data_IF_278613632991
#
_entry.id   IF_278613632991
#
_cell.length_a   1.000
_cell.length_b   1.000
_cell.length_c   1.000
_cell.angle_alpha   90.00
_cell.angle_beta   90.00
_cell.angle_gamma   90.00
#
_symmetry.space_group_name_H-M   'P 1'
#
loop_
_entity.id
_entity.type
_entity.pdbx_description
1 polymer ?
#
# COMPACT_ATOMS: atom_id res chain seq x y z
N UNK A 1 -27.76 -29.38 35.57
CA UNK A 1 -28.29 -30.48 35.87
C UNK A 1 -28.85 -31.84 35.48
N UNK A 2 -27.65 -33.00 34.90
CA UNK A 2 -28.54 -34.07 33.60
C UNK A 2 -30.01 -34.60 34.46
N UNK A 3 -31.04 -34.48 33.28
CA UNK A 3 -32.18 -35.39 34.57
C UNK A 3 -31.97 -36.76 34.99
N UNK A 4 -30.60 -37.21 34.97
CA UNK A 4 -30.46 -38.46 35.40
C UNK A 4 -29.69 -38.42 37.20
N UNK A 5 -29.61 -37.28 37.30
CA UNK A 5 -29.21 -36.58 38.73
C UNK A 5 -29.94 -36.55 39.57
N UNK A 6 -31.75 -36.02 39.04
CA UNK A 6 -32.78 -35.56 39.73
C UNK A 6 -33.78 -37.06 40.15
N UNK A 7 -33.22 -38.04 38.98
CA UNK A 7 -34.04 -39.88 39.04
C UNK A 7 -33.39 -40.49 40.67
N UNK A 8 -32.16 -40.07 40.20
CA UNK A 8 -30.98 -40.83 41.41
C UNK A 8 -31.14 -40.44 42.57
N UNK A 9 -31.37 -38.86 43.06
CA UNK A 9 -32.22 -38.24 43.94
C UNK A 9 -33.57 -38.89 44.50
N UNK A 10 -34.32 -38.71 43.47
CA UNK A 10 -35.55 -39.26 43.83
C UNK A 10 -36.06 -40.33 44.57
N UNK A 11 -35.21 -41.46 43.87
CA UNK A 11 -35.31 -42.96 44.28
C UNK A 11 -34.56 -43.10 46.01
N UNK A 12 -33.63 -42.20 46.06
CA UNK A 12 -32.54 -42.18 47.11
C UNK A 12 -33.70 -41.64 48.29
N UNK A 13 -35.08 -40.40 48.06
CA UNK A 13 -35.63 -40.12 49.08
C UNK A 13 -37.18 -41.21 49.06
N UNK A 14 -37.02 -41.98 47.86
CA UNK A 14 -37.94 -42.81 47.96
C UNK A 14 -37.74 -44.10 48.63
N UNK A 15 -36.67 -44.52 49.07
CA UNK A 15 -35.82 -45.69 49.59
C UNK A 15 -35.92 -45.05 51.22
N UNK A 16 -35.72 -44.23 51.57
CA UNK A 16 -35.12 -43.67 52.70
C UNK A 16 -36.89 -43.63 53.84
N UNK A 17 -37.48 -43.27 52.75
CA UNK A 17 -39.27 -42.77 53.21
C UNK A 17 -39.78 -44.83 53.28
N UNK A 18 -39.13 -45.37 52.39
CA UNK A 18 -39.61 -46.66 52.48
C UNK A 18 -38.99 -47.78 53.58
N UNK A 19 -37.81 -47.23 54.20
CA UNK A 19 -37.38 -47.80 55.21
C UNK A 19 -37.49 -46.91 56.57
N UNK A 20 -37.72 -45.69 56.44
CA UNK A 20 -38.30 -45.13 57.84
C UNK A 20 -39.96 -46.51 58.05
N UNK A 21 -40.67 -46.40 57.33
CA UNK A 21 -42.12 -46.85 57.14
C UNK A 21 -41.91 -48.86 57.86
N UNK A 22 -40.77 -49.24 58.29
CA UNK A 22 -40.39 -50.44 58.21
C UNK A 22 -40.34 -50.59 59.79
N UNK A 23 -39.73 -49.56 60.60
CA UNK A 23 -39.43 -49.76 61.77
C UNK A 23 -40.75 -49.25 63.07
N UNK A 24 -41.71 -49.79 63.35
CA UNK A 24 -42.52 -49.71 64.43
C UNK A 24 -42.39 -48.95 65.43
N UNK A 25 -41.06 -48.42 65.79
CA UNK A 25 -40.96 -47.88 67.22
C UNK A 25 -40.78 -46.26 67.31
N UNK A 26 -41.71 -45.26 67.56
CA UNK A 26 -41.75 -44.24 66.63
C UNK A 26 -40.76 -43.43 67.70
N UNK A 27 -39.83 -43.78 69.06
CA UNK A 27 -38.80 -43.05 69.32
C UNK A 27 -37.68 -43.57 68.35
N UNK A 28 -37.24 -44.69 67.58
CA UNK A 28 -36.14 -45.19 67.10
C UNK A 28 -36.31 -44.10 65.83
N UNK A 29 -37.55 -44.13 65.03
CA UNK A 29 -37.91 -43.18 63.92
C UNK A 29 -37.50 -41.93 63.71
N UNK A 30 -37.62 -41.09 65.31
CA UNK A 30 -37.19 -39.73 65.92
C UNK A 30 -35.87 -39.59 65.43
N UNK A 31 -35.40 -40.65 65.93
CA UNK A 31 -33.76 -40.41 66.16
C UNK A 31 -32.78 -40.91 64.86
N UNK A 32 -33.83 -41.84 63.87
CA UNK A 32 -33.08 -41.45 62.90
C UNK A 32 -33.29 -40.32 61.58
N UNK A 33 -34.74 -40.05 61.91
CA UNK A 33 -34.69 -38.20 60.78
C UNK A 33 -34.01 -37.20 61.25
N UNK A 34 -33.77 -37.46 62.27
CA UNK A 34 -32.91 -36.20 62.92
C UNK A 34 -30.98 -36.32 62.64
N UNK A 35 -30.82 -37.64 62.14
CA UNK A 35 -29.42 -37.84 61.53
C UNK A 35 -29.33 -37.77 60.39
N UNK A 36 -30.49 -38.23 59.83
CA UNK A 36 -30.53 -37.66 58.25
C UNK A 36 -30.85 -36.33 58.37
N UNK A 37 -31.34 -35.86 58.63
CA UNK A 37 -31.31 -33.76 58.45
C UNK A 37 -29.95 -33.12 58.86
N UNK A 38 -28.77 -33.98 59.84
CA UNK A 38 -28.15 -33.10 60.44
C UNK A 38 -26.90 -33.65 59.04
N UNK A 39 -27.03 -35.29 58.48
CA UNK A 39 -25.91 -35.13 57.28
C UNK A 39 -26.23 -34.94 55.94
N UNK A 40 -27.91 -34.45 55.53
CA UNK A 40 -27.71 -33.60 54.65
C UNK A 40 -27.81 -32.27 54.96
N UNK A 41 -27.71 -32.10 55.59
CA UNK A 41 -27.12 -30.20 56.51
C UNK A 41 -25.96 -29.97 56.59
N UNK A 42 -25.04 -30.94 56.66
CA UNK A 42 -23.55 -30.56 56.90
C UNK A 42 -23.10 -31.12 55.07
N UNK A 43 -23.67 -32.08 54.27
CA UNK A 43 -23.40 -32.55 53.29
C UNK A 43 -23.68 -30.82 52.40
N UNK A 44 -24.86 -30.20 52.34
CA UNK A 44 -25.21 -29.22 51.98
C UNK A 44 -24.28 -28.24 51.91
N UNK A 45 -23.39 -28.02 52.99
CA UNK A 45 -22.43 -27.03 53.45
C UNK A 45 -21.32 -27.26 52.66
N UNK A 46 -21.00 -28.78 53.06
CA UNK A 46 -19.49 -29.06 52.03
C UNK A 46 -19.53 -28.86 50.87
N UNK A 47 -20.97 -29.03 49.84
CA UNK A 47 -21.64 -28.47 48.78
C UNK A 47 -21.12 -27.41 48.42
N UNK A 48 -21.83 -26.77 49.34
CA UNK A 48 -21.64 -24.86 49.36
C UNK A 48 -20.06 -23.85 49.56
N UNK A 49 -19.07 -25.06 50.05
CA UNK A 49 -18.57 -24.62 50.47
C UNK A 49 -17.12 -25.03 49.58
N UNK A 50 -17.37 -26.14 49.40
CA UNK A 50 -16.27 -26.82 47.68
C UNK A 50 -17.18 -26.17 46.36
N UNK A 51 -17.90 -26.33 46.32
CA UNK A 51 -18.69 -25.68 44.90
C UNK A 51 -17.71 -24.09 44.14
N UNK A 52 -18.14 -23.08 45.26
CA UNK A 52 -17.43 -21.78 44.75
C UNK A 52 -15.87 -22.09 43.97
N UNK A 53 -15.04 -23.07 44.85
CA UNK A 53 -13.65 -23.51 44.54
C UNK A 53 -13.14 -24.56 43.37
N UNK A 54 -14.22 -25.37 43.07
CA UNK A 54 -14.26 -26.61 41.86
C UNK A 54 -14.68 -25.27 40.24
N UNK A 55 -16.37 -24.52 40.59
CA UNK A 55 -15.97 -23.96 39.80
C UNK A 55 -15.11 -22.64 39.29
N UNK A 56 -14.13 -22.06 40.15
CA UNK A 56 -12.94 -21.20 40.19
C UNK A 56 -12.32 -21.99 39.18
N UNK A 57 -11.85 -23.15 39.79
CA UNK A 57 -10.55 -23.93 38.83
C UNK A 57 -11.38 -24.60 37.66
N UNK A 58 -12.00 -24.98 37.57
CA UNK A 58 -12.45 -25.12 35.96
C UNK A 58 -12.89 -23.96 35.11
N UNK A 59 -13.51 -22.68 35.43
CA UNK A 59 -13.35 -21.75 34.73
C UNK A 59 -12.05 -20.47 34.90
N UNK A 60 -11.05 -21.14 35.21
CA UNK A 60 -9.37 -20.76 35.59
C UNK A 60 -8.88 -21.67 34.35
N UNK A 61 -8.62 -23.21 33.66
CA UNK A 61 -8.59 -24.07 33.07
C UNK A 61 -8.74 -24.06 31.88
N UNK A 62 -10.68 -23.94 31.73
CA UNK A 62 -11.12 -23.38 30.31
C UNK A 62 -10.68 -21.96 29.78
N UNK A 63 -10.45 -20.99 30.25
CA UNK A 63 -9.69 -19.88 29.82
C UNK A 63 -8.30 -19.99 29.42
N UNK A 64 -7.54 -20.86 30.48
CA UNK A 64 -6.09 -20.91 29.54
C UNK A 64 -6.07 -21.55 28.32
N UNK A 65 -6.90 -22.65 28.52
CA UNK A 65 -7.24 -23.61 26.99
C UNK A 65 -7.29 -22.76 25.98
N UNK A 66 -8.63 -22.09 26.20
CA UNK A 66 -9.16 -20.85 25.16
C UNK A 66 -7.95 -19.95 24.78
N UNK A 67 -7.77 -19.23 25.71
CA UNK A 67 -6.70 -18.56 25.05
C UNK A 67 -5.14 -18.66 24.37
N UNK A 68 -4.96 -20.35 24.75
CA UNK A 68 -3.75 -20.55 24.44
C UNK A 68 -3.79 -20.89 22.72
N UNK A 69 -5.14 -21.48 22.40
CA UNK A 69 -5.72 -21.89 21.03
C UNK A 69 -5.64 -20.47 20.30
N UNK A 70 -6.52 -19.57 20.99
CA UNK A 70 -7.02 -18.26 20.10
C UNK A 70 -5.54 -17.95 19.88
N UNK A 71 -4.43 -17.96 20.63
CA UNK A 71 -3.09 -17.40 20.69
C UNK A 71 -2.56 -17.87 19.73
N UNK A 72 -2.58 -19.28 19.46
CA UNK A 72 -1.59 -20.00 18.40
C UNK A 72 -2.49 -19.37 16.75
N UNK A 73 -4.14 -19.86 17.02
CA UNK A 73 -4.85 -19.72 15.48
C UNK A 73 -4.45 -17.74 15.43
N UNK A 74 -4.35 -17.27 15.87
CA UNK A 74 -4.22 -15.41 15.83
C UNK A 74 -2.72 -15.63 15.41
N UNK A 75 -1.55 -16.18 15.39
CA UNK A 75 -0.57 -16.13 15.44
C UNK A 75 -0.18 -16.92 13.95
N UNK A 76 -0.88 -17.37 13.64
CA UNK A 76 -1.06 -18.50 12.43
C UNK A 76 -1.49 -17.30 11.30
N UNK A 77 -2.79 -17.14 11.47
CA UNK A 77 -3.69 -15.94 10.67
C UNK A 77 -2.29 -14.57 10.23
N UNK A 78 -1.78 -14.34 11.09
CA UNK A 78 -0.84 -13.00 11.14
C UNK A 78 0.54 -13.66 10.40
N UNK A 79 0.87 -14.92 10.39
CA UNK A 79 2.21 -15.12 9.76
C UNK A 79 1.10 -15.43 8.20
N UNK A 80 0.11 -15.95 7.71
CA UNK A 80 -0.43 -15.78 6.55
C UNK A 80 -0.32 -14.75 5.74
N UNK A 81 -1.10 -13.71 6.29
CA UNK A 81 -1.11 -12.33 5.78
C UNK A 81 -0.11 -11.58 5.71
N UNK A 82 0.91 -11.71 6.33
CA UNK A 82 2.59 -11.55 6.32
C UNK A 82 2.87 -12.08 4.66
N UNK A 83 3.06 -13.59 4.73
CA UNK A 83 3.52 -14.15 3.42
C UNK A 83 2.45 -13.90 2.68
N UNK A 84 1.10 -13.40 1.85
CA UNK A 84 0.54 -12.79 1.30
C UNK A 84 1.26 -11.57 0.59
N UNK A 85 1.16 -10.60 1.41
CA UNK A 85 1.69 -9.22 1.25
C UNK A 85 3.44 -9.65 0.79
N UNK A 86 3.90 -10.19 1.31
CA UNK A 86 5.42 -10.87 0.77
C UNK A 86 5.80 -11.29 -0.84
N UNK A 87 4.55 -12.30 -1.24
CA UNK A 87 4.36 -12.58 -2.39
C UNK A 87 3.26 -11.52 -3.32
N UNK A 88 2.56 -10.76 -2.85
CA UNK A 88 2.21 -9.50 -3.76
C UNK A 88 3.62 -8.54 -3.96
N UNK A 89 4.27 -8.37 -3.00
CA UNK A 89 5.34 -7.37 -3.36
C UNK A 89 6.16 -7.69 -4.06
N UNK A 90 6.81 -9.27 -3.91
CA UNK A 90 7.60 -10.25 -5.08
C UNK A 90 7.06 -10.49 -6.37
N UNK A 91 5.72 -10.62 -6.54
CA UNK A 91 5.31 -10.94 -7.83
C UNK A 91 5.03 -8.85 -8.87
N UNK A 92 5.29 -8.32 -7.72
CA UNK A 92 5.15 -6.98 -8.63
C UNK A 92 6.85 -6.18 -8.76
N UNK A 93 7.42 -7.16 -7.93
CA UNK A 93 9.03 -7.16 -7.79
C UNK A 93 9.48 -7.71 -9.63
N UNK A 94 9.18 -8.88 -9.63
CA UNK A 94 9.23 -9.83 -10.74
C UNK A 94 8.59 -9.30 -12.15
N UNK A 95 7.73 -8.63 -11.86
CA UNK A 95 6.65 -7.94 -13.13
C UNK A 95 8.00 -6.69 -13.75
N UNK A 96 8.36 -5.84 -12.75
CA UNK A 96 9.16 -5.04 -13.18
C UNK A 96 10.27 -5.43 -13.68
N UNK A 97 10.85 -6.39 -13.17
CA UNK A 97 11.87 -7.11 -13.42
C UNK A 97 11.76 -7.53 -15.21
N UNK A 98 10.75 -8.48 -15.46
CA UNK A 98 10.61 -8.83 -16.19
C UNK A 98 9.87 -7.96 -17.74
N UNK A 99 9.18 -6.89 -17.23
CA UNK A 99 8.50 -5.63 -18.30
C UNK A 99 9.42 -4.66 -18.80
N UNK A 100 10.08 -4.38 -17.44
CA UNK A 100 11.01 -3.16 -17.51
C UNK A 100 12.36 -2.93 -17.46
N UNK A 101 13.19 -4.23 -16.43
CA UNK A 101 14.61 -3.91 -16.24
C UNK A 101 15.32 -4.76 -17.53
N UNK A 102 14.67 -6.00 -18.05
CA UNK A 102 15.04 -7.08 -18.92
C UNK A 102 15.02 -5.98 -20.39
N UNK A 103 14.10 -5.80 -20.77
CA UNK A 103 13.89 -5.16 -22.09
C UNK A 103 14.34 -4.08 -22.49
N UNK A 104 14.87 -3.23 -21.35
CA UNK A 104 15.65 -1.84 -21.21
C UNK A 104 17.64 -2.39 -21.39
N UNK A 105 17.49 -3.63 -20.57
CA UNK A 105 18.68 -3.74 -20.56
C UNK A 105 19.06 -4.82 -22.08
N UNK A 106 18.20 -5.66 -22.93
CA UNK A 106 18.38 -5.83 -24.34
C UNK A 106 18.50 -4.94 -25.23
N UNK A 107 17.58 -3.72 -25.06
CA UNK A 107 17.58 -2.47 -25.82
C UNK A 107 19.18 -1.84 -26.11
N UNK A 108 20.07 -1.43 -24.94
CA UNK A 108 20.99 -1.22 -24.93
C UNK A 108 22.26 -2.38 -25.63
N UNK A 109 21.37 -3.56 -24.93
CA UNK A 109 23.01 -4.69 -25.87
C UNK A 109 22.73 -4.46 -27.49
N UNK A 110 21.42 -4.35 -28.00
CA UNK A 110 21.08 -4.21 -28.98
C UNK A 110 21.74 -3.04 -29.87
N UNK A 111 21.68 -2.03 -28.71
CA UNK A 111 22.14 -0.76 -29.66
C UNK A 111 23.55 -0.41 -29.71
N UNK A 112 24.25 -1.47 -28.60
CA UNK A 112 25.74 -1.55 -28.66
C UNK A 112 26.21 -2.07 -29.78
N UNK A 113 25.08 -3.54 -30.44
CA UNK A 113 25.48 -4.63 -31.39
C UNK A 113 25.42 -3.43 -32.81
N UNK A 114 24.10 -2.77 -32.74
CA UNK A 114 23.47 -2.05 -34.20
C UNK A 114 24.81 -1.07 -33.93
N UNK A 115 25.48 -0.39 -32.64
CA UNK A 115 26.66 0.26 -33.13
C UNK A 115 27.94 -0.11 -33.85
N UNK A 116 28.29 -1.32 -32.91
CA UNK A 116 29.25 -2.09 -33.62
C UNK A 116 29.78 -2.41 -35.23
N UNK A 117 28.11 -3.18 -35.75
CA UNK A 117 28.28 -3.16 -36.71
C UNK A 117 27.72 -2.10 -37.84
N UNK A 118 27.57 -1.07 -37.82
CA UNK A 118 27.12 0.37 -37.90
C UNK A 118 29.20 0.81 -38.31
N UNK A 119 30.07 0.40 -37.14
CA UNK A 119 30.96 1.06 -37.30
C UNK A 119 32.71 -0.01 -38.08
N UNK A 120 31.65 -0.96 -37.93
CA UNK A 120 32.56 -2.34 -38.77
C UNK A 120 32.34 -2.21 -40.54
N UNK A 121 30.90 -1.65 -40.88
CA UNK A 121 30.67 -1.30 -42.15
C UNK A 121 29.55 -2.86 -42.65
N UNK A 122 29.00 -3.71 -41.78
CA UNK A 122 28.83 -5.01 -41.64
C UNK A 122 27.26 -4.44 -41.38
N UNK A 123 26.68 -3.36 -41.53
CA UNK A 123 25.22 -2.90 -41.79
C UNK A 123 24.16 -4.08 -42.12
N UNK A 124 24.60 -4.68 -43.41
CA UNK A 124 24.08 -5.76 -43.76
C UNK A 124 23.61 -6.51 -42.82
N UNK A 125 24.22 -7.02 -41.69
CA UNK A 125 23.70 -8.14 -40.72
C UNK A 125 22.21 -7.57 -39.77
N UNK A 126 21.93 -5.97 -40.19
CA UNK A 126 21.43 -5.44 -39.20
C UNK A 126 19.89 -5.82 -39.64
N UNK A 127 19.90 -5.88 -40.99
CA UNK A 127 18.34 -6.24 -42.15
C UNK A 127 18.34 -7.21 -41.57
N UNK A 128 16.80 -7.61 -41.52
CA UNK A 128 15.97 -8.97 -41.43
C UNK A 128 16.26 -9.60 -43.09
N UNK A 129 16.79 -11.26 -43.36
CA UNK A 129 17.42 -11.54 -44.28
C UNK A 129 16.09 -11.83 -45.01
N UNK A 130 15.66 -11.82 -46.71
CA UNK A 130 15.04 -12.15 -46.80
C UNK A 130 14.82 -13.64 -47.46
N UNK A 131 14.21 -14.46 -46.86
CA UNK A 131 14.10 -15.79 -46.96
C UNK A 131 13.53 -16.20 -48.83
N UNK A 132 14.65 -16.43 -49.20
CA UNK A 132 14.72 -16.74 -51.07
C UNK A 132 15.15 -18.25 -50.83
N UNK A 133 13.88 -19.21 -50.78
CA UNK A 133 14.18 -20.06 -51.14
C UNK A 133 12.27 -21.53 -50.55
N UNK A 134 11.83 -21.25 -51.33
CA UNK A 134 10.65 -22.60 -51.25
C UNK A 134 10.47 -22.59 -52.70
N UNK A 135 11.52 -23.74 -53.19
CA UNK A 135 10.59 -24.32 -54.30
C UNK A 135 9.54 -25.40 -54.47
N UNK A 136 8.66 -25.07 -54.50
CA UNK A 136 7.45 -25.98 -54.81
C UNK A 136 6.90 -26.89 -53.49
N UNK A 137 6.02 -26.15 -52.65
CA UNK A 137 4.74 -27.40 -52.62
C UNK A 137 3.31 -26.80 -52.49
N UNK A 138 1.92 -27.11 -53.28
CA UNK A 138 0.74 -26.48 -52.99
C UNK A 138 0.25 -26.70 -51.68
N UNK A 139 0.21 -25.60 -50.92
CA UNK A 139 -1.15 -25.75 -50.28
C UNK A 139 -1.94 -24.20 -50.11
N UNK A 140 -3.07 -24.51 -50.49
CA UNK A 140 -3.89 -22.30 -49.77
C UNK A 140 -4.51 -22.87 -48.94
N UNK A 141 -3.68 -21.64 -47.92
CA UNK A 141 -5.12 -21.21 -47.25
C UNK A 141 -4.39 -19.53 -47.30
N UNK A 142 -5.80 -19.02 -47.34
CA UNK A 142 -6.11 -17.75 -47.05
C UNK A 142 -6.61 -17.56 -45.93
N UNK A 143 -5.71 -16.55 -45.37
CA UNK A 143 -6.27 -15.49 -44.36
C UNK A 143 -6.58 -13.68 -44.53
N UNK A 144 -7.64 -13.61 -45.12
CA UNK A 144 -7.43 -12.03 -45.63
C UNK A 144 -7.13 -11.61 -44.28
N UNK A 145 -6.79 -9.88 -44.47
CA UNK A 145 -7.29 -8.76 -44.54
C UNK A 145 -5.64 -7.93 -44.50
N UNK A 146 -5.72 -6.56 -45.17
CA UNK A 146 -5.48 -5.10 -45.56
C UNK A 146 -5.00 -5.11 -44.40
N UNK A 147 -3.68 -4.06 -44.58
CA UNK A 147 -3.22 -2.60 -45.09
C UNK A 147 -2.11 -2.70 -46.44
N UNK A 148 -2.27 -1.42 -46.67
CA UNK A 148 -1.42 -1.12 -48.35
C UNK A 148 -0.98 -0.17 -47.89
N UNK A 149 0.90 -0.74 -47.42
CA UNK A 149 2.03 -0.01 -47.42
C UNK A 149 2.89 -0.86 -47.67
N UNK A 150 3.27 -0.54 -49.16
CA UNK A 150 4.52 -0.36 -50.06
C UNK A 150 5.68 -1.33 -49.39
N UNK A 151 5.15 -2.27 -49.93
CA UNK A 151 6.84 -3.70 -50.28
C UNK A 151 7.53 -2.55 -51.01
N UNK A 152 8.39 -1.84 -50.52
CA UNK A 152 9.37 -1.23 -51.23
C UNK A 152 10.37 -2.33 -51.55
N UNK A 153 10.44 -2.56 -53.20
CA UNK A 153 11.72 -3.62 -53.85
C UNK A 153 12.50 -3.33 -53.24
N UNK A 154 13.70 -3.71 -53.38
CA UNK A 154 15.35 -3.24 -52.88
C UNK A 154 15.51 -2.24 -53.88
N UNK A 155 15.32 -2.48 -55.29
CA UNK A 155 15.99 -1.66 -56.04
C UNK A 155 15.87 -0.05 -55.75
N UNK A 156 14.25 -0.07 -55.53
CA UNK A 156 13.63 1.10 -55.23
C UNK A 156 14.53 1.86 -54.30
N UNK A 157 14.91 1.53 -52.76
CA UNK A 157 15.12 1.93 -52.20
C UNK A 157 16.59 2.52 -52.29
N UNK A 158 17.50 1.36 -53.18
CA UNK A 158 18.52 1.86 -53.76
C UNK A 158 19.20 3.21 -54.69
N UNK A 159 18.03 3.12 -55.28
CA UNK A 159 17.72 4.80 -56.32
C UNK A 159 17.31 5.64 -55.31
N UNK A 160 16.55 5.70 -54.30
CA UNK A 160 16.62 7.10 -53.48
C UNK A 160 17.42 7.14 -52.60
N UNK A 161 18.41 6.66 -51.97
CA UNK A 161 19.68 6.53 -51.12
C UNK A 161 21.07 7.27 -52.43
N UNK A 162 20.63 7.00 -53.24
CA UNK A 162 21.71 7.28 -55.08
C UNK A 162 21.21 8.63 -55.15
N UNK A 163 20.43 9.30 -55.00
CA UNK A 163 19.80 10.57 -55.19
C UNK A 163 19.88 11.82 -54.20
N UNK A 164 21.70 12.36 -54.42
CA UNK A 164 22.24 13.75 -53.57
C UNK A 164 20.81 14.10 -52.70
N UNK A 165 20.85 14.44 -51.74
CA UNK A 165 19.37 15.58 -51.23
C UNK A 165 20.08 17.10 -51.98
N UNK A 166 18.57 17.58 -52.84
CA UNK A 166 19.17 18.83 -53.33
C UNK A 166 19.02 20.13 -52.48
N UNK A 167 19.14 20.02 -51.23
CA UNK A 167 19.39 21.19 -50.25
C UNK A 167 20.48 21.86 -50.15
N UNK A 168 21.95 21.24 -50.35
CA UNK A 168 23.02 21.89 -50.31
C UNK A 168 23.69 23.34 -49.90
N UNK A 169 22.42 23.79 -50.90
CA UNK A 169 23.02 25.20 -51.48
C UNK A 169 21.61 26.29 -50.69
N UNK A 170 21.93 26.34 -49.72
CA UNK A 170 21.31 27.65 -49.41
C UNK A 170 22.12 28.07 -47.67
N UNK A 171 22.54 29.22 -47.73
CA UNK A 171 23.40 29.67 -46.66
C UNK A 171 22.58 30.27 -45.45
N UNK A 172 23.35 29.95 -44.34
CA UNK A 172 22.87 29.95 -42.75
C UNK A 172 22.48 31.67 -42.56
N UNK A 173 21.49 31.85 -42.06
CA UNK A 173 20.77 32.98 -41.45
C UNK A 173 21.15 32.55 -39.59
N UNK A 174 21.63 33.83 -39.08
CA UNK A 174 22.73 34.15 -37.69
C UNK A 174 20.57 33.57 -36.56
N UNK A 175 21.28 32.68 -35.69
CA UNK A 175 20.02 31.93 -34.77
C UNK A 175 19.51 33.30 -33.96
N UNK A 176 17.82 33.14 -33.81
CA UNK A 176 17.43 33.69 -33.43
C UNK A 176 16.76 32.70 -32.10
N UNK A 177 16.94 33.67 -30.60
CA UNK A 177 16.58 32.61 -29.16
C UNK A 177 15.56 32.00 -29.19
N UNK A 178 15.15 30.59 -28.60
CA UNK A 178 14.18 30.03 -28.44
C UNK A 178 13.26 30.50 -27.76
N UNK A 179 11.86 31.20 -27.86
CA UNK A 179 10.67 31.36 -26.62
C UNK A 179 10.40 29.86 -26.46
N UNK A 180 9.50 29.51 -25.21
CA UNK A 180 9.31 28.55 -24.89
C UNK A 180 7.88 28.51 -25.16
N UNK A 181 7.51 27.39 -26.57
CA UNK A 181 5.92 27.11 -27.20
C UNK A 181 5.96 26.41 -26.41
N UNK A 182 4.34 26.33 -25.32
CA UNK A 182 3.86 25.06 -24.94
C UNK A 182 2.84 24.25 -25.97
N UNK A 183 3.86 23.07 -25.96
CA UNK A 183 3.88 21.51 -26.90
C UNK A 183 2.76 21.05 -26.35
N UNK A 184 0.98 21.17 -26.14
CA UNK A 184 0.13 20.24 -25.55
C UNK A 184 0.57 18.78 -26.51
N UNK A 185 1.15 17.63 -26.33
CA UNK A 185 0.45 16.44 -26.94
C UNK A 185 -0.79 16.09 -25.90
N UNK A 186 -1.79 15.79 -26.95
CA UNK A 186 -2.85 15.26 -26.45
C UNK A 186 -2.93 13.82 -26.61
N UNK A 187 -2.42 12.93 -25.17
CA UNK A 187 -2.69 11.80 -24.97
C UNK A 187 -4.02 11.44 -24.25
N UNK A 188 -4.69 11.02 -24.97
CA UNK A 188 -6.18 10.48 -24.59
C UNK A 188 -6.19 9.26 -24.14
N UNK A 189 -6.22 9.31 -22.96
CA UNK A 189 -6.23 7.83 -22.34
C UNK A 189 -7.75 8.24 -21.49
N UNK A 190 -8.57 7.50 -21.70
CA UNK A 190 -9.42 7.78 -20.82
C UNK A 190 -9.59 7.16 -19.74
N UNK A 191 -9.80 7.82 -19.08
CA UNK A 191 -10.35 7.27 -17.05
C UNK A 191 -9.21 7.23 -16.39
N UNK A 192 -8.53 8.51 -16.07
CA UNK A 192 -7.48 9.09 -15.45
C UNK A 192 -7.55 10.35 -14.99
N UNK A 193 -8.32 10.43 -13.96
CA UNK A 193 -8.55 11.81 -13.41
C UNK A 193 -7.40 12.65 -13.45
N UNK A 194 -7.35 13.66 -14.66
CA UNK A 194 -6.66 14.58 -14.61
C UNK A 194 -5.35 15.04 -13.67
N UNK A 195 -4.59 14.42 -13.35
CA UNK A 195 -3.69 14.63 -12.83
C UNK A 195 -2.28 15.38 -13.81
N UNK A 196 -2.94 16.37 -14.02
CA UNK A 196 -1.98 17.73 -14.51
C UNK A 196 -1.02 17.44 -13.57
N UNK A 197 0.35 17.21 -14.25
CA UNK A 197 1.54 17.51 -13.61
C UNK A 197 1.74 18.83 -14.37
N UNK A 198 1.40 20.07 -13.82
CA UNK A 198 2.01 21.40 -14.10
C UNK A 198 3.22 21.33 -12.96
N UNK A 199 4.55 21.78 -14.11
CA UNK A 199 5.18 21.96 -13.40
C UNK A 199 5.40 23.09 -12.42
N UNK A 200 5.46 22.95 -11.17
CA UNK A 200 5.38 23.86 -10.22
C UNK A 200 7.09 24.30 -9.69
N UNK A 201 6.81 25.85 -10.93
CA UNK A 201 7.90 26.44 -10.25
C UNK A 201 7.96 27.69 -9.23
N UNK A 202 8.12 27.17 -8.09
CA UNK A 202 8.41 27.96 -6.99
C UNK A 202 9.68 29.42 -7.39
N UNK A 203 9.16 30.01 -6.86
CA UNK A 203 10.08 31.65 -6.86
C UNK A 203 11.20 31.87 -7.03
N UNK A 204 12.44 32.24 -7.67
CA UNK A 204 13.71 32.55 -6.87
C UNK A 204 13.94 32.84 -5.44
N UNK A 205 14.49 31.54 -4.88
CA UNK A 205 14.93 31.80 -3.68
C UNK A 205 15.85 33.35 -3.23
N UNK A 206 15.05 34.36 -2.47
CA UNK A 206 16.19 35.81 -1.68
C UNK A 206 17.38 35.51 -1.12
N UNK A 207 17.87 36.24 -1.50
CA UNK A 207 19.24 36.92 -0.34
C UNK A 207 18.80 37.26 0.79
N UNK A 208 20.04 37.25 1.83
CA UNK A 208 19.80 37.86 3.28
C UNK A 208 19.38 38.97 3.62
N UNK A 209 18.29 39.74 2.84
CA UNK A 209 17.84 41.05 3.44
C UNK A 209 16.89 41.01 4.21
N UNK A 210 16.20 42.35 4.92
CA UNK A 210 15.65 42.80 6.17
C UNK A 210 13.88 42.46 5.21
N UNK A 211 12.96 41.35 5.81
CA UNK A 211 12.26 41.13 5.71
C UNK A 211 11.73 39.64 4.54
N UNK A 212 13.07 38.93 5.00
CA UNK A 212 13.01 37.42 4.40
C UNK A 212 12.75 36.77 5.43
N UNK A 213 12.59 35.31 5.58
CA UNK A 213 12.12 34.52 7.01
C UNK A 213 12.89 33.17 6.08
N UNK A 214 13.34 32.07 6.75
CA UNK A 214 14.00 30.78 7.10
C UNK A 214 13.26 29.73 7.24
N UNK A 215 12.28 29.47 6.50
CA UNK A 215 11.42 28.15 6.46
C UNK A 215 12.37 26.44 6.10
N UNK A 216 12.34 26.44 8.12
CA UNK A 216 12.80 25.01 6.88
C UNK A 216 11.75 23.60 7.38
N UNK A 217 11.33 22.71 6.27
CA UNK A 217 10.19 21.46 6.45
C UNK A 217 11.11 20.61 7.31
N UNK A 218 10.73 19.91 8.04
CA UNK A 218 11.31 18.74 8.54
C UNK A 218 10.13 17.46 7.93
N UNK A 219 10.13 16.61 7.48
CA UNK A 219 9.66 16.00 6.36
C UNK A 219 9.52 14.23 7.07
N UNK A 220 8.62 13.91 7.12
CA UNK A 220 8.40 11.55 8.00
C UNK A 220 9.95 10.94 7.50
N UNK A 221 10.61 11.47 6.41
CA UNK A 221 11.76 11.03 5.73
C UNK A 221 12.92 11.28 6.89
N UNK A 222 12.58 12.17 7.59
CA UNK A 222 13.88 12.39 8.77
C UNK A 222 14.49 13.42 8.06
N UNK A 223 14.45 13.87 6.35
CA UNK A 223 15.41 14.65 6.27
C UNK A 223 14.79 16.22 6.08
N UNK A 224 15.32 17.15 6.49
CA UNK A 224 15.09 18.54 6.92
C UNK A 224 15.49 19.38 5.22
N UNK A 225 14.61 20.38 4.88
CA UNK A 225 14.58 21.10 3.52
C UNK A 225 14.62 22.64 4.08
N UNK A 226 16.05 23.30 3.90
CA UNK A 226 15.77 24.59 4.30
C UNK A 226 15.42 25.64 2.92
N UNK A 227 14.47 26.47 3.55
CA UNK A 227 14.25 27.31 2.25
C UNK A 227 13.77 29.15 2.28
N UNK A 228 14.50 30.35 1.88
CA UNK A 228 14.40 31.21 2.32
C UNK A 228 12.45 31.92 1.25
N UNK A 229 11.91 32.72 1.93
CA UNK A 229 10.69 32.80 1.24
C UNK A 229 10.07 35.03 2.02
N UNK A 230 10.48 35.83 1.32
CA UNK A 230 9.44 37.08 2.17
C UNK A 230 8.75 36.98 2.12
N UNK A 231 8.44 37.69 3.77
CA UNK A 231 7.15 37.88 4.41
C UNK A 231 5.94 37.95 3.65
N UNK A 232 5.95 38.69 2.68
CA UNK A 232 4.53 39.32 1.74
C UNK A 232 4.48 37.81 0.69
N UNK A 233 5.18 36.73 0.38
CA UNK A 233 4.68 35.74 -0.16
C UNK A 233 3.35 35.51 0.07
N UNK A 234 2.40 34.85 -0.66
CA UNK A 234 1.10 34.07 -0.29
C UNK A 234 1.88 32.39 0.01
N UNK A 235 1.12 32.24 1.01
CA UNK A 235 1.16 30.79 2.05
C UNK A 235 1.31 29.66 1.02
N UNK A 236 0.47 29.63 -0.09
CA UNK A 236 0.17 28.33 -1.33
C UNK A 236 1.71 28.11 -1.77
N UNK A 237 2.62 29.35 -1.60
CA UNK A 237 3.86 28.66 -1.89
C UNK A 237 4.32 27.34 -1.15
N UNK A 238 3.99 27.70 0.55
CA UNK A 238 4.90 26.43 0.91
C UNK A 238 4.08 25.56 0.47
N UNK A 239 3.04 24.95 -0.34
CA UNK A 239 2.14 23.99 -0.32
C UNK A 239 2.88 23.49 -1.84
N UNK A 240 2.97 24.78 -2.36
CA UNK A 240 3.98 24.33 -4.60
C UNK A 240 5.18 23.61 -3.86
N UNK A 241 5.99 24.26 -2.50
CA UNK A 241 7.37 24.20 -1.87
C UNK A 241 7.16 22.80 -1.41
N UNK A 242 6.26 22.02 -0.44
CA UNK A 242 6.16 20.70 -0.08
C UNK A 242 5.57 19.71 -1.51
N UNK A 243 5.30 20.24 -2.66
CA UNK A 243 4.69 19.29 -3.39
C UNK A 243 5.96 19.10 -3.87
N UNK A 244 6.94 20.16 -4.42
CA UNK A 244 8.12 20.15 -5.15
C UNK A 244 9.21 19.20 -4.72
N UNK A 245 9.07 19.00 -2.99
CA UNK A 245 10.21 18.13 -2.41
C UNK A 245 9.20 16.67 -2.43
N UNK A 246 7.95 16.79 -2.91
CA UNK A 246 7.42 15.30 -3.41
C UNK A 246 6.25 14.77 -1.86
N UNK A 247 5.94 15.51 -1.39
CA UNK A 247 4.62 15.42 -0.57
C UNK A 247 3.83 15.94 -1.23
N UNK A 248 2.52 15.63 -1.89
CA UNK A 248 1.57 16.30 -1.91
C UNK A 248 0.20 16.51 -0.73
N UNK A 249 -0.37 17.98 -0.91
CA UNK A 249 -0.86 18.21 0.42
C UNK A 249 -2.48 17.67 0.62
N UNK A 250 -2.76 16.81 -0.31
CA UNK A 250 -4.02 15.92 0.14
C UNK A 250 -3.81 14.75 1.08
N UNK A 251 -1.95 14.22 0.69
CA UNK A 251 -2.02 13.20 2.07
C UNK A 251 -0.88 13.94 3.17
N UNK A 252 -0.31 15.03 3.14
CA UNK A 252 0.34 15.36 3.63
C UNK A 252 -0.15 16.87 4.73
N UNK A 253 -0.05 17.57 5.28
CA UNK A 253 -0.66 18.89 6.11
C UNK A 253 0.69 19.43 6.64
N UNK A 254 0.97 20.59 6.59
CA UNK A 254 1.73 21.61 7.67
C UNK A 254 1.15 21.67 9.10
N UNK A 255 2.83 21.28 9.72
CA UNK A 255 2.61 22.24 11.10
C UNK A 255 3.34 22.70 11.85
N UNK A 256 3.12 23.58 12.44
CA UNK A 256 4.66 24.46 13.37
C UNK A 256 4.36 23.51 14.39
N UNK A 257 5.87 23.77 15.27
CA UNK A 257 6.42 22.77 15.89
C UNK A 257 6.27 23.09 17.38
N UNK A 258 6.36 24.44 17.86
CA UNK A 258 5.45 24.66 18.84
C UNK A 258 4.86 26.19 19.45
N UNK A 259 3.55 26.56 19.52
CA UNK A 259 2.91 25.24 19.78
C UNK A 259 2.50 24.43 18.47
N UNK A 260 2.25 23.56 18.54
CA UNK A 260 1.95 22.16 17.34
C UNK A 260 0.79 23.10 17.02
N UNK A 261 0.49 23.43 15.92
CA UNK A 261 -1.14 23.82 14.97
C UNK A 261 -0.93 23.60 13.48
N UNK A 262 -1.79 23.08 13.09
CA UNK A 262 -2.26 23.11 12.00
C UNK A 262 -2.37 24.16 11.15
N UNK A 263 -1.41 24.09 9.63
CA UNK A 263 -1.34 25.66 9.24
C UNK A 263 -2.30 25.60 7.89
N UNK A 264 -3.95 26.50 8.26
CA UNK A 264 -4.76 26.45 7.26
C UNK A 264 -4.41 27.33 6.42
N UNK A 265 -4.68 26.88 5.34
CA UNK A 265 -3.68 27.94 4.02
C UNK A 265 -4.81 28.21 2.89
N UNK A 266 -6.32 28.21 3.17
CA UNK A 266 -7.54 28.52 2.32
C UNK A 266 -7.60 30.04 2.02
N UNK A 267 -6.62 31.01 2.22
CA UNK A 267 -7.21 32.23 1.76
C UNK A 267 -5.80 33.14 1.06
N UNK A 268 -4.86 32.87 0.79
CA UNK A 268 -3.73 33.39 -0.27
C UNK A 268 -3.20 34.45 1.30
N UNK A 269 -3.34 34.30 2.02
CA UNK A 269 -2.54 34.53 3.23
C UNK A 269 -1.10 34.86 3.18
N UNK A 270 -0.55 35.87 3.46
CA UNK A 270 0.48 36.52 3.18
C UNK A 270 1.52 35.72 5.01
N UNK A 271 2.68 34.68 4.58
CA UNK A 271 3.40 34.42 5.36
C UNK A 271 3.46 34.91 6.93
N UNK A 272 3.68 36.27 6.80
CA UNK A 272 3.53 37.37 8.12
C UNK A 272 1.98 36.96 8.65
N UNK A 273 1.03 37.09 7.88
CA UNK A 273 -0.13 37.42 8.33
C UNK A 273 -0.71 35.77 9.05
N UNK A 274 0.18 34.56 8.61
CA UNK A 274 -0.03 33.11 8.98
C UNK A 274 0.65 33.21 10.40
N UNK A 275 1.46 33.91 10.89
CA UNK A 275 2.38 34.02 12.33
C UNK A 275 3.57 33.70 11.39
N UNK A 276 4.30 33.70 10.44
CA UNK A 276 5.59 33.15 10.06
C UNK A 276 6.09 34.70 9.86
N UNK A 277 6.47 35.25 11.14
CA UNK A 277 7.44 36.23 11.40
C UNK A 277 8.62 36.25 11.24
N UNK A 278 9.36 35.17 11.82
CA UNK A 278 10.68 34.77 11.90
C UNK A 278 10.84 33.69 10.92
N UNK A 279 12.55 33.16 11.46
CA UNK A 279 12.80 32.11 11.10
C UNK A 279 11.80 30.64 12.08
N UNK A 280 11.02 29.39 11.20
CA UNK A 280 10.35 28.45 11.55
C UNK A 280 10.61 27.69 11.08
N UNK A 281 10.59 26.45 12.38
CA UNK A 281 10.46 25.41 11.84
C UNK A 281 9.12 24.18 11.48
N UNK A 282 9.02 23.65 10.19
CA UNK A 282 7.51 23.49 10.15
C UNK A 282 7.60 21.48 9.90
N UNK A 283 7.00 21.31 10.10
CA UNK A 283 6.73 19.48 10.34
C UNK A 283 5.89 19.52 9.35
N UNK A 284 5.94 18.25 8.36
CA UNK A 284 5.03 17.99 7.36
C UNK A 284 4.98 16.63 7.91
N UNK A 285 3.21 16.17 8.76
CA UNK A 285 2.67 15.12 9.00
C UNK A 285 1.43 14.59 7.89
N UNK A 286 1.62 13.51 7.97
CA UNK A 286 0.53 12.54 7.05
C UNK A 286 -0.97 13.30 7.60
N UNK A 287 -1.36 13.74 6.64
CA UNK A 287 -2.86 13.82 7.05
C UNK A 287 -3.76 12.87 6.94
N UNK A 288 -4.77 12.50 8.43
CA UNK A 288 -5.98 11.51 7.88
C UNK A 288 -6.69 11.89 7.59
N UNK A 289 -7.58 11.55 6.26
CA UNK A 289 -8.94 11.88 5.41
C UNK A 289 -10.14 11.75 6.61
N UNK A 290 -10.74 12.72 7.21
CA UNK A 290 -11.42 12.86 8.23
C UNK A 290 -12.95 11.39 7.75
#
# INVERSE_FOLDING_TARGET
>A
MSGSQIHITCLLLVLLFICMGAVNQPGVVVLWIGKFALIISLLTLLISAVTPWIFSFRESREKHLEFSVSKEEKDIQLKLVRKEQEERVTQKANYVMENVVKPREESKFKKKEERFYKMTGQSWKLTEGFRLGIAEDEDSIETSNVDSTSVENPNKEALRKRKLPEHVTRCIPKPEQPWPKKVSYEIIIPDILEATAEVIALPEEPDEVEGVVTVALRCPSGRVFRRRFYKTCSSHVLLDWMTKVGYHYDLYALYTSSPRYHIEMDNDLSLDAIGIVKDTLLNVEQNYPS
#
